data_IF_681320998450
#
_entry.id   IF_681320998450
#
_cell.length_a   1.000
_cell.length_b   1.000
_cell.length_c   1.000
_cell.angle_alpha   90.00
_cell.angle_beta   90.00
_cell.angle_gamma   90.00
#
_symmetry.space_group_name_H-M   'P 1'
#
loop_
_entity.id
_entity.type
_entity.pdbx_description
1 polymer ?
#
# COMPACT_ATOMS: atom_id res chain seq x y z
N UNK A 1 2.98 11.32 -1.79
CA UNK A 1 3.90 11.47 -1.04
C UNK A 1 4.53 12.59 -0.20
N UNK A 2 4.31 13.60 -1.12
CA UNK A 2 4.42 15.05 -0.03
C UNK A 2 3.93 15.36 0.98
N UNK A 3 2.45 14.99 0.60
CA UNK A 3 1.47 15.65 1.78
C UNK A 3 1.29 14.48 2.91
N UNK A 4 1.74 13.11 3.06
CA UNK A 4 1.81 12.30 3.46
C UNK A 4 3.25 12.18 4.34
N UNK A 5 4.43 12.80 3.63
CA UNK A 5 5.40 12.81 4.40
C UNK A 5 5.43 14.33 5.20
N UNK A 6 4.29 15.37 5.39
CA UNK A 6 4.03 16.15 5.77
C UNK A 6 3.23 16.45 7.43
N UNK A 7 2.75 14.87 7.48
CA UNK A 7 2.31 15.28 9.19
C UNK A 7 0.68 16.07 9.28
N UNK A 8 0.18 15.83 7.75
CA UNK A 8 -1.20 16.72 7.85
C UNK A 8 -2.02 16.41 8.78
N UNK A 9 -2.23 15.23 8.27
CA UNK A 9 -3.51 14.55 8.92
C UNK A 9 -3.10 13.33 10.32
N UNK A 10 -4.16 13.07 11.24
CA UNK A 10 -3.63 12.71 12.47
C UNK A 10 -3.72 11.18 12.08
N UNK A 11 -3.86 10.39 11.70
CA UNK A 11 -3.01 9.17 10.69
C UNK A 11 -1.72 9.22 10.30
N UNK A 12 -1.02 10.46 9.54
CA UNK A 12 -0.05 10.63 9.52
C UNK A 12 1.17 10.96 9.95
N UNK A 13 0.46 11.80 11.11
CA UNK A 13 1.36 12.64 12.32
C UNK A 13 2.14 11.36 12.90
N UNK A 14 3.53 11.27 12.52
CA UNK A 14 3.99 10.24 13.99
C UNK A 14 4.59 9.04 12.87
N UNK A 15 4.26 8.37 12.00
CA UNK A 15 4.63 7.36 11.14
C UNK A 15 5.31 7.85 10.11
N UNK A 16 6.23 8.21 10.01
CA UNK A 16 7.49 8.65 9.38
C UNK A 16 7.46 8.82 7.65
N UNK A 17 8.55 8.96 7.05
CA UNK A 17 8.19 9.01 5.29
C UNK A 17 7.49 7.38 4.85
N UNK A 18 6.30 7.82 4.89
CA UNK A 18 5.57 6.33 4.00
C UNK A 18 6.80 6.44 2.39
N UNK A 19 7.42 5.00 1.81
CA UNK A 19 7.90 4.53 1.28
C UNK A 19 7.16 3.23 0.53
N UNK A 20 7.40 3.72 -0.83
CA UNK A 20 6.39 2.63 -1.86
C UNK A 20 7.19 1.36 -2.00
N UNK A 21 6.66 0.41 -1.24
CA UNK A 21 7.57 -0.91 -1.21
C UNK A 21 6.98 -1.92 -2.19
N UNK A 22 6.21 -1.80 -3.06
CA UNK A 22 5.75 -2.52 -3.82
C UNK A 22 4.46 -1.64 -4.35
N UNK A 23 4.61 -1.72 -5.76
CA UNK A 23 3.57 -1.26 -6.95
C UNK A 23 3.46 -2.35 -8.09
N UNK A 24 2.33 -2.75 -8.95
CA UNK A 24 2.25 -3.47 -9.76
C UNK A 24 1.51 -3.10 -11.23
N UNK A 25 1.60 -3.00 -11.97
CA UNK A 25 0.66 -2.81 -13.20
C UNK A 25 -0.37 -3.27 -13.50
N UNK A 26 -1.91 -3.20 -14.08
CA UNK A 26 -2.91 -4.02 -14.74
C UNK A 26 -2.86 -2.79 -15.71
N UNK A 27 -3.31 -4.06 -16.95
CA UNK A 27 -4.39 -3.90 -18.24
C UNK A 27 -5.53 -3.10 -17.57
N UNK A 28 -6.38 -3.57 -16.57
CA UNK A 28 -7.79 -3.59 -16.31
C UNK A 28 -7.53 -2.72 -14.99
N UNK A 29 -8.54 -1.70 -15.08
CA UNK A 29 -8.98 -0.76 -13.62
C UNK A 29 -9.76 -2.38 -12.33
N UNK A 30 -10.71 -3.02 -13.12
CA UNK A 30 -11.26 -3.75 -12.30
C UNK A 30 -10.71 -5.31 -11.93
N UNK A 31 -9.12 -5.83 -12.89
CA UNK A 31 -8.09 -6.68 -12.17
C UNK A 31 -7.44 -6.19 -11.12
N UNK A 32 -7.26 -4.66 -11.30
CA UNK A 32 -6.53 -3.39 -10.59
C UNK A 32 -7.14 -3.85 -8.94
N UNK A 33 -8.65 -3.45 -9.14
CA UNK A 33 -8.94 -3.39 -7.72
C UNK A 33 -9.59 -4.41 -7.15
N UNK A 34 -9.46 -5.32 -7.93
CA UNK A 34 -9.61 -7.03 -7.35
C UNK A 34 -8.09 -7.43 -6.32
N UNK A 35 -7.47 -6.95 -7.50
CA UNK A 35 -5.71 -7.12 -6.61
C UNK A 35 -5.54 -6.23 -5.45
N UNK A 36 -5.72 -4.96 -5.65
CA UNK A 36 -6.52 -4.05 -4.20
C UNK A 36 -6.65 -4.50 -2.59
N UNK A 37 -7.84 -4.82 -3.44
CA UNK A 37 -8.33 -5.77 -2.06
C UNK A 37 -8.23 -6.98 -1.65
N UNK A 38 -7.52 -7.58 -2.16
CA UNK A 38 -6.73 -8.67 -1.97
C UNK A 38 -5.62 -8.71 -1.06
N UNK A 39 -4.76 -7.43 -1.55
CA UNK A 39 -3.29 -6.95 -0.42
C UNK A 39 -4.15 -6.59 0.54
N UNK A 40 -4.86 -5.70 0.81
CA UNK A 40 -5.67 -4.91 1.91
C UNK A 40 -6.47 -5.65 2.51
N UNK A 41 -6.49 -7.35 2.61
CA UNK A 41 -7.15 -8.02 3.15
C UNK A 41 -5.84 -8.67 4.34
N UNK A 42 -6.40 -9.60 5.11
CA UNK A 42 -5.37 -10.58 5.93
C UNK A 42 -3.85 -11.31 5.41
N UNK A 43 -4.75 -12.18 4.20
CA UNK A 43 -4.00 -12.81 3.43
C UNK A 43 -3.00 -12.46 2.48
N UNK A 44 -3.65 -11.07 2.09
CA UNK A 44 -2.69 -10.07 1.18
C UNK A 44 -1.61 -9.60 2.39
N UNK A 45 -1.67 -9.23 3.38
CA UNK A 45 -0.38 -8.85 4.38
C UNK A 45 0.56 -9.92 4.12
N UNK A 46 0.58 -11.10 4.83
CA UNK A 46 0.99 -11.83 4.92
C UNK A 46 1.63 -12.32 3.36
N UNK A 47 1.12 -12.33 1.65
CA UNK A 47 1.14 -12.24 0.74
C UNK A 47 2.74 -11.15 0.24
N UNK A 48 2.23 -10.43 1.09
CA UNK A 48 3.86 -9.20 0.96
C UNK A 48 4.26 -9.23 1.57
N UNK A 49 4.14 -9.94 2.96
CA UNK A 49 5.26 -9.89 4.15
C UNK A 49 6.08 -11.11 3.54
N UNK A 50 5.63 -12.36 2.77
CA UNK A 50 6.27 -13.16 1.99
C UNK A 50 7.16 -12.36 0.64
N UNK A 51 6.82 -11.56 -0.12
CA UNK A 51 7.28 -10.74 -0.71
C UNK A 51 8.54 -10.25 -0.66
N UNK A 52 8.35 -9.29 0.34
CA UNK A 52 9.31 -8.60 1.13
C UNK A 52 10.43 -9.21 1.74
N UNK A 53 10.34 -10.34 2.25
CA UNK A 53 11.16 -11.17 3.04
C UNK A 53 12.11 -11.76 2.19
#
# INVERSE_FOLDING_TARGET
MKEHNQGRTPADRGRGPFSLVYKEEYPDHKSARLREKFLKSGAGREWIEKRLA
#
